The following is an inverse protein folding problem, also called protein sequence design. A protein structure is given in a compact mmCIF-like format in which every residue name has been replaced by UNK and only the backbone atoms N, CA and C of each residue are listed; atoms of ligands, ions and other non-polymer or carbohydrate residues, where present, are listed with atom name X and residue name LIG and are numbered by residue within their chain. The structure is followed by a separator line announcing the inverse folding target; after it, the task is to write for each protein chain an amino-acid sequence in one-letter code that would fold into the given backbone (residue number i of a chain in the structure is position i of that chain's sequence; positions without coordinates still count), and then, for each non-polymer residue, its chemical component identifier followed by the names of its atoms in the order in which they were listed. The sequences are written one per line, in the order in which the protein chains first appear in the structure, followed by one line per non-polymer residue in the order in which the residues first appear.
data_IF_112850645508
#
_entry.id   IF_112850645508
#
_cell.length_a   1.000
_cell.length_b   1.000
_cell.length_c   1.000
_cell.angle_alpha   90.00
_cell.angle_beta   90.00
_cell.angle_gamma   90.00
#
_symmetry.space_group_name_H-M   'P 1'
#
loop_
_entity.id
_entity.type
_entity.pdbx_description
1 polymer ?
#
# COMPACT_ATOMS: atom_id res chain seq x y z
N UNK A 1 14.36 3.83 14.57
CA UNK A 1 14.09 5.46 15.24
C UNK A 1 12.33 5.75 15.93
N UNK A 2 12.60 6.19 17.15
CA UNK A 2 11.26 6.91 17.42
C UNK A 2 9.94 7.28 16.57
N UNK A 3 8.95 7.21 16.50
CA UNK A 3 8.44 7.97 15.80
C UNK A 3 7.98 9.77 16.35
N UNK A 4 8.71 10.23 17.90
CA UNK A 4 8.73 11.54 18.04
C UNK A 4 10.24 11.81 18.45
N UNK A 5 10.87 11.22 17.87
CA UNK A 5 12.46 11.52 17.72
C UNK A 5 12.80 12.88 16.39
N UNK A 6 13.18 14.06 16.31
CA UNK A 6 13.42 14.85 15.32
C UNK A 6 14.20 14.24 14.32
N UNK A 7 13.46 14.75 12.54
CA UNK A 7 14.18 14.05 11.65
C UNK A 7 15.19 14.53 11.79
N UNK A 8 16.39 13.23 11.27
CA UNK A 8 17.49 13.08 11.04
C UNK A 8 18.24 14.52 9.94
N UNK A 9 19.56 14.56 10.27
CA UNK A 9 19.94 15.61 9.26
C UNK A 9 19.60 15.91 7.35
N UNK A 10 19.56 14.32 7.30
CA UNK A 10 18.85 14.44 6.10
C UNK A 10 17.16 14.62 5.84
N UNK A 11 16.72 14.78 6.92
CA UNK A 11 14.81 15.08 6.86
C UNK A 11 14.16 13.83 6.73
N UNK A 12 14.80 12.31 6.90
CA UNK A 12 14.33 11.17 6.89
C UNK A 12 12.94 10.96 8.34
N UNK A 13 12.43 10.46 7.95
CA UNK A 13 11.66 10.11 8.70
C UNK A 13 12.31 8.92 9.86
N UNK A 14 12.28 7.71 8.88
CA UNK A 14 12.98 6.60 9.37
C UNK A 14 14.48 6.69 8.56
N UNK A 15 15.44 6.07 9.41
CA UNK A 15 16.65 5.35 8.62
C UNK A 15 17.02 3.61 9.45
N UNK A 16 17.61 3.26 8.16
CA UNK A 16 17.88 1.77 8.04
C UNK A 16 19.31 1.39 9.54
N UNK A 17 19.15 0.55 10.42
CA UNK A 17 19.98 0.55 11.34
C UNK A 17 20.96 -0.18 10.47
N UNK A 18 21.00 -0.33 9.05
CA UNK A 18 22.08 -1.38 8.40
C UNK A 18 21.83 -0.24 6.74
N UNK A 19 23.21 -0.23 6.39
CA UNK A 19 23.17 0.53 4.87
C UNK A 19 23.94 0.02 4.28
N UNK A 20 23.82 -0.39 2.75
CA UNK A 20 25.04 -0.85 1.67
C UNK A 20 25.91 0.22 1.93
N UNK A 21 27.17 -0.12 1.40
CA UNK A 21 28.41 0.77 1.34
C UNK A 21 28.59 0.90 2.93
N UNK A 22 28.64 0.22 4.14
CA UNK A 22 29.09 0.14 5.38
C UNK A 22 29.60 -1.18 5.40
N UNK A 23 30.81 -1.26 6.25
CA UNK A 23 31.09 -2.51 7.23
C UNK A 23 29.63 -3.50 7.33
N UNK A 24 29.73 -4.45 6.67
CA UNK A 24 28.21 -5.39 7.34
C UNK A 24 26.80 -5.31 6.68
N UNK A 25 27.04 -4.01 6.35
CA UNK A 25 25.81 -3.28 5.65
C UNK A 25 25.12 -3.90 4.51
N UNK A 26 23.86 -4.27 4.97
CA UNK A 26 22.59 -4.80 3.62
C UNK A 26 21.69 -3.68 3.34
N UNK A 27 20.68 -4.11 2.24
CA UNK A 27 19.85 -3.36 2.08
C UNK A 27 18.79 -4.09 1.93
N UNK A 28 17.53 -3.74 2.60
CA UNK A 28 16.46 -4.67 2.77
C UNK A 28 15.46 -5.09 1.37
N UNK A 29 16.22 -4.61 0.26
CA UNK A 29 15.87 -4.88 -0.86
C UNK A 29 14.41 -4.00 -1.61
N UNK A 30 13.66 -3.74 -0.50
CA UNK A 30 12.28 -3.29 0.01
C UNK A 30 11.15 -3.64 -0.44
N UNK A 31 10.92 -4.88 -0.22
CA UNK A 31 10.65 -6.63 -0.53
C UNK A 31 8.90 -5.84 -0.42
N UNK A 32 7.87 -6.46 -1.26
CA UNK A 32 6.89 -6.35 -1.19
C UNK A 32 6.03 -7.27 0.31
N UNK A 33 4.80 -6.61 0.52
CA UNK A 33 4.55 -7.02 1.74
C UNK A 33 3.19 -7.71 1.29
N UNK A 34 2.33 -8.96 1.35
CA UNK A 34 1.58 -9.58 0.83
C UNK A 34 0.69 -9.67 1.90
N UNK A 35 -0.72 -9.41 2.64
CA UNK A 35 -2.04 -9.97 3.38
C UNK A 35 -3.18 -10.55 2.60
N UNK A 36 -3.67 -11.45 3.06
CA UNK A 36 -4.94 -12.17 3.22
C UNK A 36 -4.89 -13.50 1.76
N UNK A 37 -6.05 -13.37 0.74
CA UNK A 37 -6.43 -14.55 0.09
C UNK A 37 -5.20 -14.72 -1.29
N UNK A 38 -4.32 -15.11 -1.38
CA UNK A 38 -2.74 -15.06 -2.42
C UNK A 38 -3.21 -14.74 -3.59
N UNK A 39 -4.76 -15.39 -3.93
CA UNK A 39 -4.75 -15.41 -5.63
C UNK A 39 -6.70 -14.90 -5.52
N UNK A 40 -6.65 -14.13 -4.67
CA UNK A 40 -8.05 -13.32 -4.70
C UNK A 40 -8.23 -12.84 -6.39
N UNK A 41 -9.42 -12.85 -6.35
CA UNK A 41 -10.11 -12.74 -7.90
C UNK A 41 -9.82 -10.63 -7.75
N UNK A 42 -9.74 -10.38 -6.66
CA UNK A 42 -9.56 -8.57 -6.67
C UNK A 42 -8.03 -8.60 -5.38
N UNK A 43 -7.39 -7.80 -5.80
CA UNK A 43 -6.60 -7.83 -4.81
C UNK A 43 -6.21 -5.91 -5.11
N UNK A 44 -5.91 -5.23 -3.33
CA UNK A 44 -5.78 -3.60 -3.34
C UNK A 44 -4.26 -4.01 -3.24
N UNK A 45 -3.64 -2.64 -4.17
CA UNK A 45 -2.57 -1.80 -3.61
C UNK A 45 -2.23 -0.90 -3.37
N UNK A 46 -1.38 -0.93 -2.22
CA UNK A 46 -1.73 0.31 -0.84
C UNK A 46 0.26 0.83 -0.71
N UNK A 47 0.32 1.95 -0.18
CA UNK A 47 1.86 2.28 0.46
C UNK A 47 2.03 1.41 1.81
N UNK A 48 3.02 1.09 2.44
CA UNK A 48 2.72 0.90 3.67
C UNK A 48 2.31 -0.20 4.80
N UNK A 49 3.25 -1.16 4.96
CA UNK A 49 2.85 -2.42 5.46
C UNK A 49 2.01 -2.83 6.04
N UNK A 50 1.82 -1.80 7.26
CA UNK A 50 0.58 -1.85 8.30
C UNK A 50 -0.39 -1.86 8.03
N UNK A 51 -0.49 -1.04 7.30
CA UNK A 51 -1.43 0.21 6.68
C UNK A 51 -2.48 -1.31 5.55
N UNK A 52 -1.65 -1.76 5.61
CA UNK A 52 -2.30 -3.41 4.16
C UNK A 52 -2.97 -4.03 5.70
N UNK A 53 -2.12 -4.21 6.69
CA UNK A 53 -2.73 -5.53 7.49
C UNK A 53 -3.46 -4.77 8.10
N UNK A 54 -3.76 -3.32 8.55
CA UNK A 54 -4.84 -2.87 9.15
C UNK A 54 -5.94 -2.91 8.46
N UNK A 55 -6.07 -2.44 7.02
CA UNK A 55 -6.61 -2.33 6.15
C UNK A 55 -7.74 -4.03 6.04
N UNK A 56 -6.60 -5.03 5.99
CA UNK A 56 -7.39 -6.19 5.92
C UNK A 56 -7.91 -7.13 6.91
N UNK A 57 -7.67 -6.56 7.94
CA UNK A 57 -8.33 -6.98 9.42
C UNK A 57 -9.53 -5.96 9.32
N UNK A 58 -9.92 -4.96 9.06
CA UNK A 58 -10.91 -4.50 8.54
C UNK A 58 -12.03 -5.14 7.90
N UNK A 59 -11.16 -5.29 6.59
CA UNK A 59 -12.48 -5.27 5.43
C UNK A 59 -12.47 -7.20 5.00
N UNK A 60 -11.48 -7.73 5.25
CA UNK A 60 -11.04 -9.28 5.22
C UNK A 60 -10.03 -8.94 3.52
N UNK A 61 -10.42 -8.06 2.90
CA UNK A 61 -9.70 -7.96 1.53
C UNK A 61 -8.37 -7.75 1.50
N UNK A 62 -7.63 -8.80 0.34
CA UNK A 62 -6.53 -9.07 0.01
C UNK A 62 -5.72 -7.86 -0.33
N UNK A 63 -4.57 -7.22 0.27
CA UNK A 63 -3.64 -6.33 0.03
C UNK A 63 -1.99 -7.32 -0.32
N UNK A 64 -1.36 -5.75 -1.68
CA UNK A 64 0.19 -5.98 -1.84
C UNK A 64 0.25 -4.22 -1.08
N UNK A 65 1.70 -4.47 -0.48
CA UNK A 65 1.86 -3.19 0.28
C UNK A 65 3.45 -2.73 -0.38
N UNK A 66 3.50 -1.52 -0.76
CA UNK A 66 4.63 -1.45 -1.11
C UNK A 66 5.50 -0.53 -0.06
N UNK A 67 6.60 -0.75 0.18
CA UNK A 67 7.66 -0.08 1.38
C UNK A 67 7.33 1.51 1.53
N UNK A 68 6.97 2.19 0.18
CA UNK A 68 6.98 3.42 -0.20
C UNK A 68 6.38 3.96 -1.28
N UNK A 69 6.01 4.93 -1.49
CA UNK A 69 5.06 5.28 -2.80
C UNK A 69 5.62 4.76 -4.14
N UNK A 70 7.29 5.01 -3.81
CA UNK A 70 8.01 4.67 -5.61
C UNK A 70 8.65 3.22 -5.67
N UNK A 71 8.58 2.70 -4.20
CA UNK A 71 9.03 1.00 -4.10
C UNK A 71 8.59 -0.05 -5.39
N UNK A 72 8.68 -0.04 -6.15
CA UNK A 72 7.35 -0.70 -6.79
C UNK A 72 8.25 -2.33 -7.42
N UNK A 73 9.63 -2.44 -6.68
CA UNK A 73 10.39 -3.33 -7.32
C UNK A 73 9.53 -4.74 -7.18
N UNK A 74 9.32 -5.33 -7.71
CA UNK A 74 9.14 -6.84 -8.08
C UNK A 74 7.45 -6.66 -7.92
N UNK A 75 6.72 -6.05 -7.63
CA UNK A 75 5.62 -5.56 -7.95
C UNK A 75 4.71 -6.27 -9.46
N UNK A 76 5.62 -6.12 -10.86
CA UNK A 76 5.02 -6.22 -11.84
C UNK A 76 5.08 -7.91 -11.72
N UNK A 77 6.37 -8.62 -11.23
CA UNK A 77 6.28 -9.98 -11.32
C UNK A 77 5.53 -10.49 -10.27
N UNK A 78 5.14 -9.96 -8.82
CA UNK A 78 3.89 -10.38 -8.26
C UNK A 78 2.59 -10.39 -8.85
N UNK A 79 2.11 -9.29 -9.54
CA UNK A 79 0.93 -9.22 -10.16
C UNK A 79 0.69 -10.15 -11.51
N UNK A 80 2.11 -10.51 -12.14
CA UNK A 80 2.27 -11.19 -13.16
C UNK A 80 1.66 -12.98 -12.67
N UNK A 81 2.08 -13.00 -11.74
CA UNK A 81 2.12 -14.31 -10.38
C UNK A 81 0.09 -14.48 -9.98
N UNK A 82 0.28 -13.35 -9.47
CA UNK A 82 -1.65 -13.09 -9.34
C UNK A 82 -2.51 -13.80 -10.42
N UNK A 83 -2.10 -12.66 -11.59
CA UNK A 83 -3.16 -12.85 -12.74
C UNK A 83 -2.68 -14.41 -13.33
N UNK A 84 -1.87 -15.25 -13.64
CA UNK A 84 -1.44 -16.53 -13.91
C UNK A 84 -2.50 -17.39 -12.85
N UNK A 85 -2.43 -17.13 -11.74
CA UNK A 85 -3.34 -17.79 -10.74
C UNK A 85 -4.73 -17.50 -10.29
N UNK A 86 -5.48 -16.65 -11.02
CA UNK A 86 -6.53 -15.87 -11.51
C UNK A 86 -7.26 -14.73 -10.11
N UNK A 87 -6.48 -13.99 -10.22
CA UNK A 87 -7.03 -12.77 -10.04
C UNK A 87 -7.05 -11.91 -11.32
N UNK A 88 -8.09 -11.31 -11.28
CA UNK A 88 -8.38 -10.18 -12.25
C UNK A 88 -8.27 -8.58 -12.43
N UNK A 89 -8.86 -8.39 -11.50
CA UNK A 89 -8.61 -6.82 -10.75
C UNK A 89 -7.91 -6.44 -9.62
N UNK A 90 -6.81 -4.92 -10.14
CA UNK A 90 -5.86 -4.59 -8.66
C UNK A 90 -6.95 -3.49 -8.62
N UNK A 91 -7.13 -3.19 -7.48
CA UNK A 91 -7.47 -1.64 -6.94
C UNK A 91 -6.07 -0.82 -6.33
N UNK A 92 -6.12 0.16 -6.73
CA UNK A 92 -4.96 1.20 -6.67
C UNK A 92 -5.54 1.67 -5.25
N UNK A 93 -4.60 1.88 -4.25
CA UNK A 93 -5.61 2.40 -2.65
C UNK A 93 -4.28 3.33 -2.47
N UNK A 94 -3.53 4.11 -2.94
CA UNK A 94 -2.78 4.50 -2.00
C UNK A 94 -3.30 5.91 -1.68
N UNK A 95 -2.87 6.66 -0.76
CA UNK A 95 -3.69 7.78 0.21
C UNK A 95 -3.86 8.35 -0.21
N UNK A 96 -5.01 9.25 -0.37
CA UNK A 96 -5.79 10.47 -0.43
C UNK A 96 -5.30 11.96 -0.82
N UNK A 97 -3.84 11.80 -0.53
CA UNK A 97 -3.39 13.00 -1.02
C UNK A 97 -2.41 12.62 -2.50
N UNK A 98 -2.73 11.63 -2.77
CA UNK A 98 -2.45 11.93 -4.56
C UNK A 98 -3.39 12.09 -4.88
N UNK A 99 -4.36 13.26 -4.71
CA UNK A 99 -5.37 14.06 -5.14
C UNK A 99 -4.59 15.56 -5.12
N UNK A 100 -3.62 15.94 -4.32
CA UNK A 100 -3.12 17.20 -4.33
C UNK A 100 -1.57 17.34 -4.44
N UNK A 101 -0.98 15.86 -4.56
CA UNK A 101 0.32 15.43 -4.69
C UNK A 101 0.84 15.31 -5.98
N UNK A 102 1.28 16.12 -6.93
CA UNK A 102 1.24 15.00 -8.46
C UNK A 102 2.42 13.91 -8.28
N UNK A 103 3.37 13.89 -7.25
CA UNK A 103 4.25 12.61 -7.08
C UNK A 103 3.72 11.38 -6.71
N UNK A 104 2.85 11.61 -5.93
CA UNK A 104 1.71 10.53 -4.97
C UNK A 104 0.80 9.67 -6.41
N UNK A 105 0.27 11.14 -7.16
CA UNK A 105 -0.74 10.52 -7.96
C UNK A 105 0.03 10.04 -9.44
N UNK A 106 1.24 10.20 -9.80
CA UNK A 106 2.46 9.85 -10.61
C UNK A 106 2.75 8.22 -10.13
N UNK A 107 3.18 7.81 -8.84
CA UNK A 107 2.93 6.60 -8.43
C UNK A 107 1.96 5.50 -8.49
N UNK A 108 0.84 6.21 -8.31
CA UNK A 108 -0.51 5.96 -7.95
C UNK A 108 -0.99 5.04 -9.39
N UNK A 109 -0.74 5.85 -10.75
CA UNK A 109 -0.52 5.56 -12.02
C UNK A 109 0.23 4.76 -12.55
N UNK A 110 1.37 4.66 -11.79
CA UNK A 110 2.45 3.82 -12.27
C UNK A 110 1.76 2.34 -11.86
N UNK A 111 1.24 2.36 -10.34
CA UNK A 111 0.52 1.17 -9.82
C UNK A 111 -0.64 0.54 -10.70
N UNK A 112 -1.13 1.21 -11.84
CA UNK A 112 -2.12 1.24 -12.70
C UNK A 112 -1.13 0.46 -13.81
N UNK A 113 -0.55 0.37 -14.43
CA UNK A 113 0.09 0.66 -15.73
C UNK A 113 0.64 -0.93 -15.53
N UNK A 114 1.26 -0.74 -14.32
CA UNK A 114 2.25 -2.00 -13.64
C UNK A 114 1.05 -3.43 -14.25
N UNK A 115 -0.53 -3.21 -13.04
CA UNK A 115 -1.25 -3.70 -12.91
C UNK A 115 -1.97 -4.26 -14.96
N UNK A 116 -2.04 -3.27 -15.49
CA UNK A 116 -2.41 -3.61 -16.69
C UNK A 116 -1.01 -4.54 -17.58
N UNK A 117 0.01 -4.20 -17.77
CA UNK A 117 1.07 -5.06 -18.22
C UNK A 117 1.00 -6.37 -17.62
N UNK A 118 0.86 -6.55 -16.91
CA UNK A 118 0.73 -7.86 -15.87
C UNK A 118 -0.36 -8.24 -16.34
N UNK A 119 -1.22 -8.16 -17.41
CA UNK A 119 -2.73 -8.62 -17.70
C UNK A 119 -3.73 -8.53 -16.87
N UNK A 120 -3.85 -7.80 -15.77
CA UNK A 120 -5.00 -7.24 -15.09
C UNK A 120 -5.63 -6.20 -15.60
N UNK A 121 -7.17 -6.05 -15.04
CA UNK A 121 -7.79 -5.17 -14.53
C UNK A 121 -7.07 -3.80 -13.88
N UNK A 122 -6.94 -2.97 -14.02
CA UNK A 122 -7.06 -1.96 -12.96
C UNK A 122 -7.79 -0.94 -12.63
N UNK A 123 -8.08 -0.20 -11.60
CA UNK A 123 -9.15 0.96 -11.19
C UNK A 123 -7.91 1.90 -10.17
N UNK A 124 -8.42 2.92 -9.81
CA UNK A 124 -8.06 3.76 -8.63
C UNK A 124 -9.50 4.37 -7.82
N UNK A 125 -8.82 3.51 -6.36
CA UNK A 125 -9.83 3.92 -5.33
C UNK A 125 -9.62 5.60 -4.72
N UNK A 126 -10.91 5.77 -4.63
CA UNK A 126 -10.98 6.97 -4.43
C UNK A 126 -11.74 7.63 -3.11
N UNK A 127 -12.20 7.98 -1.76
CA UNK A 127 -12.64 8.04 -0.69
C UNK A 127 -12.76 9.55 0.07
N UNK A 128 -13.37 9.90 1.37
CA UNK A 128 -13.52 11.17 1.78
C UNK A 128 -11.53 11.37 2.32
N UNK A 129 -11.18 12.44 1.57
CA UNK A 129 -10.09 13.15 2.20
C UNK A 129 -10.00 13.54 3.56
N UNK A 130 -11.09 13.45 4.34
CA UNK A 130 -10.57 13.75 5.56
C UNK A 130 -9.82 12.34 6.17
N UNK A 131 -9.95 11.48 5.34
CA UNK A 131 -9.32 10.43 5.89
C UNK A 131 -7.95 10.34 5.01
N UNK A 132 -6.44 10.03 5.27
CA UNK A 132 -5.54 9.90 4.40
C UNK A 132 -5.55 8.53 4.20
N UNK A 133 -5.66 7.55 4.84
CA UNK A 133 -5.10 6.04 4.48
C UNK A 133 -6.54 5.38 4.82
N UNK A 134 -6.54 4.35 3.72
CA UNK A 134 -7.48 3.13 3.20
C UNK A 134 -7.75 2.77 4.76
N UNK A 135 -6.87 2.40 5.44
CA UNK A 135 -7.17 2.21 7.30
C UNK A 135 -7.94 3.51 7.88
N UNK A 136 -7.37 4.17 8.28
CA UNK A 136 -8.83 5.09 8.98
C UNK A 136 -9.56 5.50 8.31
N UNK A 137 -10.01 5.48 6.92
CA UNK A 137 -10.98 5.40 6.21
C UNK A 137 -11.85 4.19 6.36
N UNK A 138 -11.29 2.73 5.90
CA UNK A 138 -12.00 1.44 6.55
C UNK A 138 -12.47 1.46 8.37
N UNK A 139 -11.38 1.89 9.23
CA UNK A 139 -11.88 2.20 10.77
C UNK A 139 -13.10 3.19 11.16
N UNK A 140 -13.15 4.33 10.18
CA UNK A 140 -14.37 4.98 10.33
C UNK A 140 -15.47 4.58 10.26
N UNK A 141 -15.23 3.77 9.10
CA UNK A 141 -16.81 3.20 8.64
C UNK A 141 -17.44 1.88 9.37
N UNK A 142 -15.81 1.25 9.76
CA UNK A 142 -16.41 0.26 11.01
C UNK A 142 -17.33 0.55 12.34
N UNK A 143 -16.66 2.01 12.74
CA UNK A 143 -16.89 2.85 14.11
C UNK A 143 -18.50 3.56 13.77
N UNK A 144 -18.89 3.63 12.34
CA UNK A 144 -20.52 4.43 11.48
C UNK A 144 -21.44 3.23 12.45
N UNK A 145 -21.31 1.77 11.46
CA UNK A 145 -21.59 0.45 11.21
C UNK A 145 -22.10 0.44 13.06
N UNK A 146 -20.95 0.13 13.72
CA UNK A 146 -21.19 0.19 15.19
C UNK A 146 -22.29 0.66 16.09
N UNK A 147 -22.01 2.09 15.62
CA UNK A 147 -22.99 3.04 16.34
C UNK A 147 -24.06 3.14 15.89
N UNK A 148 -24.83 3.01 14.52
CA UNK A 148 -25.88 2.14 13.73
C UNK A 148 -26.40 1.33 14.51
N UNK A 149 -25.74 0.22 14.55
CA UNK A 149 -26.52 -0.83 15.37
C UNK A 149 -26.85 -1.13 16.72
N UNK A 150 -26.11 0.36 17.62
CA UNK A 150 -26.36 0.29 18.79
C UNK A 150 -27.00 1.12 19.26
N UNK A 151 -28.05 1.71 18.34
CA UNK A 151 -29.05 2.68 18.16
C UNK A 151 -30.52 2.15 18.07
#
# INVERSE_FOLDING_TARGET
RRRDDPPGKSGAKYIWLSSVGKPNGVTSGSPLHFVGEPFAKTVYVTEGLLKADLAHCLTGRSFVAVAGVNSLNGLESALRCMAQNGTKLVVEAYDMDKLENEFVASAAEKVQQIARVAGLQSTSLVWNTAYKGIDDWQLALRQEEAKEKAA
#
